data_IF_627473828581
#
_entry.id   IF_627473828581
#
_cell.length_a   1.000
_cell.length_b   1.000
_cell.length_c   1.000
_cell.angle_alpha   90.00
_cell.angle_beta   90.00
_cell.angle_gamma   90.00
#
_symmetry.space_group_name_H-M   'P 1'
#
loop_
_entity.id
_entity.type
_entity.pdbx_description
1 polymer ?
#
# COMPACT_ATOMS: atom_id res chain seq x y z
N UNK A 1 39.68 -47.14 36.65
CA UNK A 1 39.31 -45.22 37.50
C UNK A 1 38.27 -44.89 36.59
N UNK A 2 37.06 -44.55 37.24
CA UNK A 2 36.17 -43.65 36.39
C UNK A 2 36.00 -42.29 36.07
N UNK A 3 36.12 -41.65 35.00
CA UNK A 3 35.57 -39.97 34.88
C UNK A 3 34.83 -40.10 33.41
N UNK A 4 33.97 -39.75 33.41
CA UNK A 4 32.75 -39.15 32.77
C UNK A 4 32.96 -37.47 32.95
N UNK A 5 32.58 -36.77 31.55
CA UNK A 5 33.01 -35.79 31.86
C UNK A 5 32.14 -34.76 30.43
N UNK A 6 30.78 -35.07 30.87
CA UNK A 6 29.40 -34.51 30.10
C UNK A 6 29.71 -33.14 30.01
N UNK A 7 29.77 -32.21 28.58
CA UNK A 7 29.81 -31.04 28.41
C UNK A 7 28.49 -31.06 27.35
N UNK A 8 27.35 -30.82 27.88
CA UNK A 8 26.13 -30.26 26.87
C UNK A 8 26.08 -28.79 27.52
N UNK A 9 26.58 -27.95 25.92
CA UNK A 9 26.31 -26.63 26.09
C UNK A 9 24.73 -26.19 25.21
N UNK A 10 24.01 -25.97 26.06
CA UNK A 10 22.57 -25.08 25.79
C UNK A 10 22.74 -24.17 24.66
N UNK A 11 22.66 -24.17 23.89
CA UNK A 11 22.01 -23.02 22.92
C UNK A 11 20.71 -22.47 23.09
N UNK A 12 20.90 -21.40 23.84
CA UNK A 12 19.33 -20.82 24.20
C UNK A 12 19.39 -19.91 23.27
N UNK A 13 19.12 -19.98 22.32
CA UNK A 13 19.03 -18.60 21.16
C UNK A 13 17.36 -18.27 21.44
N UNK A 14 17.46 -16.88 22.40
CA UNK A 14 15.67 -16.06 22.38
C UNK A 14 15.67 -15.64 20.71
N UNK A 15 14.18 -16.32 20.62
CA UNK A 15 12.94 -15.79 19.57
C UNK A 15 12.75 -14.77 20.13
N UNK A 16 12.97 -13.25 19.49
CA UNK A 16 12.73 -12.09 19.79
C UNK A 16 11.23 -12.36 18.55
N UNK A 17 10.20 -12.23 19.21
CA UNK A 17 9.13 -12.16 18.44
C UNK A 17 9.05 -11.25 17.98
N UNK A 18 9.05 -11.16 16.38
CA UNK A 18 8.60 -10.04 15.54
C UNK A 18 7.30 -9.76 15.54
N UNK A 19 6.82 -8.60 16.52
CA UNK A 19 5.55 -8.66 16.56
C UNK A 19 5.39 -7.66 15.12
N UNK A 20 4.45 -8.30 14.40
CA UNK A 20 4.03 -7.25 13.12
C UNK A 20 3.61 -5.44 13.97
N UNK A 21 4.00 -4.95 13.42
CA UNK A 21 3.89 -3.32 13.62
C UNK A 21 2.42 -3.44 12.71
N UNK A 22 1.56 -3.52 13.60
CA UNK A 22 0.02 -2.77 13.45
C UNK A 22 0.00 -1.22 13.53
N UNK A 23 0.35 -1.02 12.49
CA UNK A 23 -0.35 0.79 12.93
C UNK A 23 -1.70 0.87 12.98
N UNK A 24 -1.64 1.62 14.32
CA UNK A 24 -3.08 2.04 14.69
C UNK A 24 -3.43 3.08 13.51
N UNK A 25 -4.79 2.72 12.75
CA UNK A 25 -5.75 3.55 11.91
C UNK A 25 -6.51 3.68 12.57
N UNK A 26 -6.79 5.26 12.49
CA UNK A 26 -8.31 5.64 12.59
C UNK A 26 -9.12 5.14 11.55
N UNK A 27 -9.66 3.87 11.63
CA UNK A 27 -10.42 3.51 10.43
C UNK A 27 -11.77 3.84 11.42
N UNK A 28 -12.34 4.62 10.79
CA UNK A 28 -13.82 4.84 10.43
C UNK A 28 -14.14 3.85 9.59
N UNK A 29 -14.70 2.71 10.37
CA UNK A 29 -15.51 1.73 9.59
C UNK A 29 -17.29 2.62 8.75
N UNK A 30 -17.40 3.05 9.47
CA UNK A 30 -18.67 4.13 9.35
C UNK A 30 -18.78 5.37 8.23
N UNK A 31 -17.52 5.54 8.07
CA UNK A 31 -17.59 6.31 7.12
C UNK A 31 -18.53 6.28 5.94
N UNK A 32 -18.57 6.94 5.12
CA UNK A 32 -19.15 7.24 4.02
C UNK A 32 -18.86 7.36 2.25
N UNK A 33 -16.92 7.99 2.74
CA UNK A 33 -16.29 7.68 1.21
C UNK A 33 -15.24 6.88 1.94
N UNK A 34 -14.24 6.26 0.41
CA UNK A 34 -13.46 5.74 0.72
C UNK A 34 -12.49 6.40 1.10
N UNK A 35 -11.23 6.08 1.98
CA UNK A 35 -10.23 6.64 2.33
C UNK A 35 -8.73 6.27 2.55
N UNK A 36 -7.57 6.76 2.65
CA UNK A 36 -6.47 6.44 3.11
C UNK A 36 -6.14 6.32 4.27
N UNK A 37 -6.12 5.54 4.73
CA UNK A 37 -5.88 4.76 5.81
C UNK A 37 -4.17 4.72 6.10
N UNK A 38 -3.27 4.31 5.15
CA UNK A 38 -2.23 4.32 5.42
C UNK A 38 -1.46 4.07 4.27
N UNK A 39 0.26 4.42 4.35
CA UNK A 39 0.94 4.16 3.15
C UNK A 39 2.16 3.01 4.07
N UNK A 40 3.17 2.29 3.65
CA UNK A 40 4.50 1.48 3.49
C UNK A 40 5.20 2.04 2.67
N UNK A 41 6.64 2.05 2.87
CA UNK A 41 7.63 1.00 1.60
C UNK A 41 8.45 0.61 2.13
N UNK A 42 9.17 0.06 1.14
CA UNK A 42 9.91 -1.64 1.09
C UNK A 42 10.62 -1.09 0.55
N UNK A 43 12.27 -1.55 0.68
CA UNK A 43 12.65 -1.39 1.81
C UNK A 43 12.75 -0.09 2.83
N UNK A 44 11.98 -0.22 4.32
CA UNK A 44 12.35 1.01 4.81
C UNK A 44 13.52 1.78 5.07
N UNK A 45 14.47 1.88 4.39
CA UNK A 45 15.46 3.10 4.81
C UNK A 45 16.24 3.42 3.74
N UNK A 46 16.48 4.51 3.21
CA UNK A 46 17.85 4.92 2.33
C UNK A 46 18.05 4.37 1.10
N UNK A 47 17.00 3.73 0.17
CA UNK A 47 16.90 3.10 -0.97
C UNK A 47 16.33 3.55 -1.96
N UNK A 48 17.19 4.35 -3.01
CA UNK A 48 16.52 4.69 -4.31
C UNK A 48 15.35 4.10 -4.93
N UNK A 49 15.79 2.71 -4.95
CA UNK A 49 14.42 2.08 -5.69
C UNK A 49 13.64 1.70 -4.48
N UNK A 50 12.34 1.65 -4.67
CA UNK A 50 11.54 1.02 -3.40
C UNK A 50 10.31 0.69 -3.92
N UNK A 51 9.59 0.13 -3.07
CA UNK A 51 8.18 -0.36 -3.30
C UNK A 51 7.46 0.58 -2.53
N UNK A 52 6.22 1.52 -3.05
CA UNK A 52 5.50 2.06 -2.32
C UNK A 52 4.08 1.42 -2.37
N UNK A 53 3.09 1.29 -0.96
CA UNK A 53 2.45 0.40 -0.77
C UNK A 53 1.36 1.60 -0.33
N UNK A 54 -0.10 1.77 -0.62
CA UNK A 54 -1.05 2.54 -0.65
C UNK A 54 -1.84 1.62 0.39
N UNK A 55 -2.81 1.99 1.37
CA UNK A 55 -4.08 1.18 1.94
C UNK A 55 -4.89 1.96 1.96
N UNK A 56 -5.61 1.63 1.32
CA UNK A 56 -7.36 2.40 0.53
C UNK A 56 -8.41 1.56 1.25
N UNK A 57 -9.14 2.20 1.97
CA UNK A 57 -10.38 2.09 2.71
C UNK A 57 -11.63 1.87 2.34
N UNK A 58 -12.55 0.84 2.05
CA UNK A 58 -13.90 1.62 1.39
C UNK A 58 -14.73 1.36 2.62
N UNK A 59 -15.63 2.17 2.95
CA UNK A 59 -16.15 2.22 4.54
C UNK A 59 -17.78 0.91 3.81
N UNK A 60 -18.02 0.67 5.41
CA UNK A 60 -19.30 0.20 5.07
C UNK A 60 -20.49 0.62 4.19
N UNK A 61 -20.39 2.33 4.78
CA UNK A 61 -21.70 2.74 4.37
C UNK A 61 -21.34 3.98 3.05
N UNK A 62 -20.25 3.49 2.53
CA UNK A 62 -19.69 3.82 1.16
C UNK A 62 -20.65 3.58 -0.19
N UNK A 63 -20.46 3.78 -1.66
CA UNK A 63 -20.65 3.56 -2.04
C UNK A 63 -19.44 2.74 -2.87
N UNK A 64 -19.82 1.51 -4.12
CA UNK A 64 -18.99 0.67 -4.68
C UNK A 64 -17.98 1.55 -5.52
N UNK A 65 -16.94 1.16 -5.75
CA UNK A 65 -15.61 1.86 -6.30
C UNK A 65 -15.50 1.05 -7.22
N UNK A 66 -15.83 1.79 -8.89
CA UNK A 66 -15.40 1.09 -9.91
C UNK A 66 -14.08 1.69 -10.13
N UNK A 67 -12.95 2.68 -10.30
CA UNK A 67 -12.16 3.06 -10.54
C UNK A 67 -11.45 3.76 -9.43
N UNK A 68 -9.96 3.56 -9.39
CA UNK A 68 -9.05 4.52 -8.77
C UNK A 68 -7.78 5.33 -9.60
N UNK A 69 -7.54 6.11 -8.82
CA UNK A 69 -6.70 7.47 -10.22
C UNK A 69 -5.84 7.99 -9.02
N UNK A 70 -4.31 7.25 -9.19
CA UNK A 70 -3.27 7.51 -8.74
C UNK A 70 -2.15 9.01 -8.87
N UNK A 71 -2.28 9.75 -8.46
CA UNK A 71 -1.30 10.81 -9.43
C UNK A 71 0.14 10.94 -8.35
N UNK A 72 0.80 9.92 -9.20
CA UNK A 72 2.15 9.93 -9.36
C UNK A 72 2.58 12.17 -8.78
N UNK A 73 3.31 11.82 -7.94
CA UNK A 73 3.93 13.17 -7.95
C UNK A 73 5.40 13.28 -8.54
N UNK A 74 5.95 14.48 -9.53
CA UNK A 74 7.06 15.01 -9.48
C UNK A 74 8.63 14.47 -9.12
N UNK A 75 8.39 14.35 -7.76
CA UNK A 75 9.57 13.93 -6.85
C UNK A 75 10.01 12.60 -7.09
N UNK A 76 9.24 11.76 -8.10
CA UNK A 76 9.79 10.26 -7.92
C UNK A 76 9.44 10.38 -9.23
N UNK A 77 10.80 8.94 -10.21
CA UNK A 77 10.44 8.47 -11.25
C UNK A 77 9.96 7.43 -11.30
N UNK A 78 9.29 6.82 -12.14
CA UNK A 78 8.23 5.44 -12.34
C UNK A 78 8.34 5.30 -13.44
N UNK A 79 8.18 3.99 -13.68
CA UNK A 79 8.38 3.34 -15.52
C UNK A 79 7.67 3.55 -16.23
N UNK A 80 6.39 3.61 -15.70
CA UNK A 80 4.50 3.85 -16.10
C UNK A 80 4.81 2.52 -16.54
N UNK A 81 5.36 1.60 -16.08
CA UNK A 81 5.05 0.12 -16.41
C UNK A 81 4.01 -0.38 -15.38
N UNK A 82 2.76 -0.91 -16.80
CA UNK A 82 1.46 -1.34 -15.70
C UNK A 82 1.55 -2.81 -14.95
N UNK A 83 2.81 -3.69 -15.03
CA UNK A 83 3.34 -4.37 -14.57
C UNK A 83 3.79 -4.03 -13.10
N UNK A 84 4.46 -2.95 -13.04
CA UNK A 84 5.12 -2.70 -11.35
C UNK A 84 3.71 -2.30 -10.51
N UNK A 85 2.38 -2.29 -10.91
CA UNK A 85 1.51 -1.83 -10.02
C UNK A 85 0.64 -3.77 -9.68
N UNK A 86 0.24 -4.06 -8.39
CA UNK A 86 -0.40 -5.04 -8.01
C UNK A 86 -1.03 -4.42 -7.05
N UNK A 87 -2.64 -4.76 -7.11
CA UNK A 87 -3.62 -4.38 -6.45
C UNK A 87 -4.49 -5.75 -5.82
N UNK A 88 -4.38 -5.83 -4.47
CA UNK A 88 -5.41 -6.84 -4.11
C UNK A 88 -6.08 -6.48 -2.71
N UNK A 89 -7.31 -7.47 -2.09
CA UNK A 89 -7.79 -7.25 -1.42
C UNK A 89 -7.59 -7.80 0.01
N UNK A 90 -7.80 -7.52 1.19
CA UNK A 90 -7.48 -8.20 2.62
C UNK A 90 -7.35 -9.83 2.03
N UNK A 91 -6.41 -10.44 2.87
CA UNK A 91 -5.98 -11.56 2.29
C UNK A 91 -5.35 -12.22 0.96
N UNK A 92 -4.56 -11.00 0.74
CA UNK A 92 -3.77 -10.76 -0.74
C UNK A 92 -4.53 -11.30 -1.95
N UNK A 93 -5.66 -11.73 -2.19
CA UNK A 93 -6.43 -11.96 -2.91
C UNK A 93 -6.24 -11.38 -4.32
N UNK A 94 -5.74 -11.28 -5.30
CA UNK A 94 -5.63 -10.30 -6.60
C UNK A 94 -7.01 -9.78 -6.92
N UNK A 95 -7.02 -8.51 -7.34
CA UNK A 95 -7.87 -7.79 -8.06
C UNK A 95 -8.04 -7.37 -9.09
N UNK A 96 -8.88 -7.88 -9.97
CA UNK A 96 -8.95 -7.96 -11.66
C UNK A 96 -9.07 -6.51 -12.09
N UNK A 97 -7.92 -6.03 -12.49
CA UNK A 97 -8.19 -4.34 -12.92
C UNK A 97 -7.66 -4.48 -14.25
N UNK A 98 -7.99 -3.02 -14.93
CA UNK A 98 -7.49 -2.72 -16.08
C UNK A 98 -6.66 -1.53 -15.99
N UNK A 99 -5.60 -1.53 -15.63
CA UNK A 99 -4.16 -0.68 -16.09
C UNK A 99 -3.86 0.20 -16.91
N UNK A 100 -3.96 1.37 -16.70
CA UNK A 100 -3.58 2.53 -17.81
C UNK A 100 -2.79 3.20 -17.13
N UNK A 101 -1.74 4.33 -17.90
CA UNK A 101 -0.50 5.46 -17.66
C UNK A 101 -1.30 6.54 -18.04
N UNK A 102 -2.11 7.38 -17.55
CA UNK A 102 -1.75 8.80 -18.92
C UNK A 102 -1.08 9.82 -17.73
N UNK A 103 -0.06 10.44 -18.68
CA UNK A 103 0.64 11.31 -17.49
C UNK A 103 1.77 10.84 -17.19
N UNK A 104 0.94 11.00 -15.30
CA UNK A 104 1.60 11.03 -14.67
C UNK A 104 0.44 10.46 -13.39
N UNK A 105 -0.95 9.90 -13.73
CA UNK A 105 -1.66 9.52 -13.15
C UNK A 105 -1.62 8.09 -13.70
N UNK A 106 -1.78 7.32 -12.92
CA UNK A 106 -2.37 5.82 -12.91
C UNK A 106 -4.11 5.43 -12.69
N UNK A 107 -4.42 4.47 -13.72
CA UNK A 107 -5.63 4.71 -13.79
C UNK A 107 -6.26 3.20 -13.38
N UNK A 108 -6.67 2.74 -12.41
CA UNK A 108 -7.08 1.20 -11.76
C UNK A 108 -8.71 1.03 -12.17
N UNK A 109 -8.92 0.77 -13.49
CA UNK A 109 -10.46 0.33 -13.71
C UNK A 109 -10.75 -0.76 -12.98
N UNK A 110 -11.49 -1.41 -12.33
CA UNK A 110 -12.02 -2.43 -11.78
C UNK A 110 -12.91 -3.65 -12.62
N UNK A 111 -12.58 -4.43 -12.85
CA UNK A 111 -13.32 -5.40 -14.05
C UNK A 111 -15.02 -5.67 -13.32
N UNK A 112 -15.19 -5.88 -11.68
CA UNK A 112 -16.63 -5.44 -11.21
C UNK A 112 -16.54 -4.35 -10.47
N UNK A 113 -17.00 -3.44 -9.93
CA UNK A 113 -17.36 -2.80 -8.38
C UNK A 113 -16.56 -3.43 -7.37
N UNK A 114 -15.77 -2.47 -6.89
CA UNK A 114 -15.14 -3.02 -5.27
C UNK A 114 -16.32 -2.59 -4.67
N UNK A 115 -16.89 -3.86 -3.56
CA UNK A 115 -17.64 -3.55 -2.52
C UNK A 115 -17.59 -2.65 -1.50
N UNK A 116 -18.46 -2.03 -0.43
CA UNK A 116 -17.93 -1.52 0.43
C UNK A 116 -17.62 -2.30 1.55
N UNK A 117 -16.88 -2.22 2.90
CA UNK A 117 -16.48 -2.73 3.86
C UNK A 117 -15.14 -3.46 3.12
N UNK A 118 -14.32 -2.94 2.23
CA UNK A 118 -13.50 -3.79 1.69
C UNK A 118 -12.26 -2.94 1.95
N UNK A 119 -11.21 -3.38 2.23
CA UNK A 119 -9.47 -2.77 2.05
C UNK A 119 -9.25 -3.07 0.79
N UNK A 120 -8.35 -2.31 0.42
CA UNK A 120 -7.44 -2.36 -1.17
C UNK A 120 -5.76 -2.20 -0.52
N UNK A 121 -5.14 -2.80 -0.73
CA UNK A 121 -3.51 -3.17 -0.57
C UNK A 121 -3.36 -2.77 -2.38
N UNK A 122 -2.50 -1.51 -2.63
CA UNK A 122 -2.13 -1.36 -4.20
C UNK A 122 -0.30 -0.92 -3.59
N UNK A 123 0.15 -1.79 -4.32
CA UNK A 123 1.87 -1.60 -4.57
C UNK A 123 1.90 -0.79 -6.14
N UNK A 124 3.21 0.08 -5.48
CA UNK A 124 3.86 0.23 -6.74
C UNK A 124 5.08 0.17 -6.56
N UNK A 125 5.81 -0.63 -7.42
CA UNK A 125 6.99 -1.26 -7.35
C UNK A 125 8.08 -0.32 -8.67
N UNK A 126 9.20 -0.26 -8.14
CA UNK A 126 10.62 0.16 -8.92
C UNK A 126 10.43 1.50 -9.20
N UNK A 127 9.70 2.41 -8.11
CA UNK A 127 9.45 3.75 -7.55
C UNK A 127 11.23 3.70 -6.96
N UNK A 128 11.80 5.05 -8.27
CA UNK A 128 12.62 6.10 -7.71
C UNK A 128 12.67 6.92 -6.82
N UNK A 129 12.78 6.97 -5.61
CA UNK A 129 12.46 8.36 -4.47
C UNK A 129 13.88 8.66 -4.49
N UNK A 130 13.85 10.55 -4.45
CA UNK A 130 14.91 11.10 -3.64
C UNK A 130 16.11 10.82 -2.39
N UNK A 131 17.12 10.76 -2.55
CA UNK A 131 17.98 10.55 -1.50
C UNK A 131 17.74 11.32 0.14
N UNK A 132 17.17 12.52 -0.62
CA UNK A 132 17.04 14.09 0.49
C UNK A 132 16.05 14.82 0.29
N UNK A 133 15.23 15.48 1.03
CA UNK A 133 14.55 16.46 0.63
C UNK A 133 12.86 16.07 1.19
N UNK A 134 11.96 16.66 1.12
CA UNK A 134 10.70 16.13 1.11
C UNK A 134 10.18 14.96 0.29
N UNK A 135 9.71 14.05 1.50
CA UNK A 135 9.55 12.76 0.48
C UNK A 135 7.93 12.93 -0.16
N UNK A 136 7.85 11.71 -1.09
CA UNK A 136 7.03 11.62 -2.06
C UNK A 136 5.22 11.98 -1.57
N UNK A 137 4.37 12.83 -2.32
CA UNK A 137 3.02 12.89 -1.71
C UNK A 137 2.28 12.43 -2.61
N UNK A 138 1.58 11.41 -2.84
CA UNK A 138 0.30 11.36 -3.79
C UNK A 138 -0.49 11.45 -3.34
N UNK A 139 -1.73 11.74 -4.55
CA UNK A 139 -3.07 12.24 -4.33
C UNK A 139 -3.82 10.81 -5.40
N UNK A 140 -4.85 10.62 -4.10
CA UNK A 140 -5.83 9.39 -4.92
C UNK A 140 -6.71 9.88 -4.85
N UNK A 141 -8.07 9.45 -6.16
CA UNK A 141 -8.86 9.64 -6.13
C UNK A 141 -9.54 8.63 -6.62
N UNK A 142 -10.55 8.74 -6.46
CA UNK A 142 -12.02 7.19 -6.54
C UNK A 142 -12.78 7.58 -7.53
N UNK A 143 -13.88 6.82 -8.08
CA UNK A 143 -14.91 7.34 -9.10
C UNK A 143 -15.74 6.10 -8.57
N UNK A 144 -17.14 6.52 -8.07
CA UNK A 144 -18.43 5.62 -7.57
C UNK A 144 -18.92 5.15 -8.59
N UNK A 145 -19.53 3.46 -8.71
CA UNK A 145 -20.67 3.22 -9.15
C UNK A 145 -21.60 4.59 -9.65
N UNK A 146 -22.26 4.60 -10.56
CA UNK A 146 -23.14 5.38 -11.14
C UNK A 146 -22.87 6.91 -10.79
N UNK A 147 -21.70 7.27 -10.52
CA UNK A 147 -21.25 9.05 -10.63
C UNK A 147 -20.16 8.71 -12.35
N UNK A 148 -20.14 9.96 -12.67
CA UNK A 148 -19.20 10.10 -13.50
C UNK A 148 -17.98 10.53 -12.95
N UNK A 149 -18.06 11.49 -12.09
CA UNK A 149 -17.13 12.33 -11.48
C UNK A 149 -16.20 11.72 -10.27
N UNK A 150 -14.72 11.94 -10.61
CA UNK A 150 -13.87 11.31 -9.68
C UNK A 150 -13.72 12.38 -8.51
N UNK A 151 -13.51 11.55 -7.27
CA UNK A 151 -13.56 12.54 -5.91
C UNK A 151 -12.03 11.92 -4.74
N UNK A 152 -11.85 13.44 -4.65
CA UNK A 152 -10.57 12.82 -3.87
C UNK A 152 -10.62 12.02 -2.51
N UNK A 153 -9.90 10.93 -2.35
CA UNK A 153 -10.06 10.02 -1.35
C UNK A 153 -9.02 10.21 -0.27
N UNK A 154 -7.90 10.97 -0.69
CA UNK A 154 -6.74 10.79 0.05
C UNK A 154 -5.39 11.29 -0.37
N UNK A 155 -4.06 11.58 0.63
CA UNK A 155 -2.76 11.69 0.24
C UNK A 155 -2.09 10.70 0.91
N UNK A 156 -1.40 10.27 0.33
CA UNK A 156 0.07 9.09 1.10
C UNK A 156 0.81 9.92 0.89
N UNK A 157 1.61 10.09 1.83
CA UNK A 157 3.26 10.59 2.24
C UNK A 157 4.02 9.78 2.72
N UNK A 158 5.30 9.57 1.88
CA UNK A 158 6.15 8.97 2.13
C UNK A 158 6.90 9.66 3.11
N UNK A 159 7.98 8.76 3.97
CA UNK A 159 9.14 9.66 4.74
C UNK A 159 10.46 9.55 3.94
N UNK A 160 11.57 10.06 3.75
CA UNK A 160 12.71 9.62 3.26
C UNK A 160 13.76 10.05 4.94
N UNK A 161 14.19 8.82 5.22
CA UNK A 161 14.54 8.85 6.71
C UNK A 161 16.19 8.88 6.07
#
# INVERSE_FOLDING_TARGET
MKKTLIYATALILATAALLPANYASANDNDGNFPHVDGNSQFPQTRWQNVRHTFRVHIPKNSQGVTQLSIEVPKTVRWSNNVNDVVVTKENDRKVKTNLSVNDRTISLVFAESIAPNTQLEIDLKNVQQPFRGNGPVYRLFAKFAGSSVEMPVGVARFRIN
#
